data_IF_968578280225
#
_entry.id   IF_968578280225
#
_cell.length_a   1.000
_cell.length_b   1.000
_cell.length_c   1.000
_cell.angle_alpha   90.00
_cell.angle_beta   90.00
_cell.angle_gamma   90.00
#
_symmetry.space_group_name_H-M   'P 1'
#
loop_
_entity.id
_entity.type
_entity.pdbx_description
1 polymer ?
#
# COMPACT_ATOMS: atom_id res chain seq x y z
N UNK A 1 -7.63 11.43 1.25
CA UNK A 1 -6.55 11.03 1.65
C UNK A 1 -5.99 11.72 2.49
N UNK A 2 -5.82 11.26 3.64
CA UNK A 2 -5.27 11.36 5.32
C UNK A 2 -4.09 12.34 4.86
N UNK A 3 -3.85 13.05 6.16
CA UNK A 3 -2.34 13.52 6.00
C UNK A 3 -0.74 12.73 6.43
N UNK A 4 0.26 12.63 5.40
CA UNK A 4 0.80 11.41 5.59
C UNK A 4 1.90 11.51 6.50
N UNK A 5 1.40 12.14 8.16
CA UNK A 5 1.67 11.64 8.96
C UNK A 5 0.90 10.83 9.95
N UNK A 6 -0.20 10.25 8.78
CA UNK A 6 -1.11 9.12 9.22
C UNK A 6 -0.53 7.79 8.79
N UNK A 7 0.19 7.60 7.67
CA UNK A 7 0.60 6.85 6.79
C UNK A 7 1.83 5.75 7.48
N UNK A 8 2.09 4.97 7.42
CA UNK A 8 2.67 3.92 7.72
C UNK A 8 3.46 3.76 6.39
N UNK A 9 4.78 3.49 6.46
CA UNK A 9 5.94 3.23 5.39
C UNK A 9 5.89 1.66 5.08
N UNK A 10 5.56 0.74 4.29
CA UNK A 10 5.77 -0.45 4.15
C UNK A 10 6.66 -0.77 2.52
N UNK A 11 7.94 -1.28 2.48
CA UNK A 11 8.99 -1.66 1.65
C UNK A 11 8.46 -2.65 1.27
N UNK A 12 8.41 -3.25 0.31
CA UNK A 12 8.51 -5.11 -0.22
C UNK A 12 9.40 -4.98 -1.27
N UNK A 13 9.90 -4.38 -1.72
CA UNK A 13 11.19 -4.87 -2.76
C UNK A 13 12.27 -6.14 -2.00
N UNK A 14 12.44 -5.72 -0.78
CA UNK A 14 13.17 -6.73 -0.01
C UNK A 14 12.43 -8.27 -0.27
N UNK A 15 11.21 -8.25 0.53
CA UNK A 15 10.36 -9.16 0.31
C UNK A 15 10.25 -9.96 -1.35
N UNK A 16 10.11 -8.84 -1.92
CA UNK A 16 10.24 -9.51 -3.78
C UNK A 16 11.04 -10.18 -4.29
N UNK A 17 12.76 -9.56 -3.63
CA UNK A 17 13.65 -9.82 -3.99
C UNK A 17 14.13 -11.15 -3.36
N UNK A 18 13.07 -11.68 -2.68
CA UNK A 18 13.93 -12.83 -1.60
C UNK A 18 12.87 -13.67 -2.34
N UNK A 19 12.32 -13.95 -3.11
CA UNK A 19 10.93 -14.42 -3.39
C UNK A 19 9.80 -14.79 -2.84
N UNK A 20 9.78 -13.81 -1.56
CA UNK A 20 8.69 -13.71 -0.68
C UNK A 20 7.47 -12.95 -0.86
N UNK A 21 6.12 -13.56 -1.12
CA UNK A 21 5.33 -13.08 -1.28
C UNK A 21 4.50 -11.98 -0.36
N UNK A 22 4.16 -10.67 -0.94
CA UNK A 22 4.62 -9.64 0.14
C UNK A 22 2.61 -9.38 0.21
N UNK A 23 1.83 -10.10 -0.29
CA UNK A 23 0.75 -9.60 -0.07
C UNK A 23 -0.31 -9.82 1.34
N UNK A 24 0.01 -11.09 1.79
CA UNK A 24 -0.20 -11.83 3.32
C UNK A 24 0.40 -10.08 4.03
N UNK A 25 1.51 -9.91 4.16
CA UNK A 25 1.58 -9.01 5.48
C UNK A 25 1.24 -7.56 4.44
N UNK A 26 0.70 -6.88 3.52
CA UNK A 26 0.36 -5.95 3.52
C UNK A 26 -1.07 -6.36 3.92
N UNK A 27 -1.65 -7.43 3.78
CA UNK A 27 -3.16 -7.20 4.09
C UNK A 27 -3.40 -7.46 5.44
N UNK A 28 -2.38 -8.29 6.06
CA UNK A 28 -2.53 -7.84 7.68
C UNK A 28 -2.00 -6.24 8.51
N UNK A 29 -1.30 -5.45 7.62
CA UNK A 29 -1.33 -4.02 7.75
C UNK A 29 -2.91 -3.20 7.29
N UNK A 30 -3.11 -3.62 6.07
CA UNK A 30 -4.06 -2.68 6.03
C UNK A 30 -5.21 -2.89 6.74
N UNK A 31 -5.86 -4.36 6.86
CA UNK A 31 -7.19 -4.66 7.70
C UNK A 31 -6.78 -4.27 9.05
N UNK A 32 -5.53 -3.83 9.87
CA UNK A 32 -5.52 -3.15 10.77
C UNK A 32 -5.31 -1.54 11.50
N UNK A 33 -5.75 -0.93 9.46
CA UNK A 33 -5.70 0.71 9.59
C UNK A 33 -6.21 1.13 10.63
N UNK A 34 -6.75 1.88 11.00
CA UNK A 34 -7.93 2.70 11.99
C UNK A 34 -8.56 3.63 10.99
N UNK A 35 -9.80 4.17 11.26
CA UNK A 35 -10.20 5.19 10.18
C UNK A 35 -9.54 6.31 10.32
N UNK A 36 -9.17 6.88 9.22
CA UNK A 36 -7.55 8.23 9.03
C UNK A 36 -6.45 7.73 9.03
N UNK A 37 -5.79 6.55 9.22
CA UNK A 37 -4.75 5.80 8.89
C UNK A 37 -5.20 5.86 7.36
N UNK A 38 -3.43 4.91 7.13
CA UNK A 38 -3.35 4.45 5.72
C UNK A 38 -1.43 3.93 5.96
N UNK A 39 -1.43 3.03 4.80
CA UNK A 39 -0.85 2.32 4.74
C UNK A 39 0.30 2.65 3.14
N UNK A 40 1.36 3.15 3.10
CA UNK A 40 2.39 3.33 2.01
C UNK A 40 2.84 2.19 1.61
N UNK A 41 2.87 1.40 0.22
CA UNK A 41 3.58 0.41 -0.67
C UNK A 41 4.46 1.06 -0.94
N UNK A 42 5.63 0.36 -0.62
CA UNK A 42 6.69 0.72 -1.95
C UNK A 42 6.89 -0.69 -2.52
N UNK A 43 6.36 -0.62 -3.65
CA UNK A 43 7.13 -1.75 -4.61
C UNK A 43 8.38 -1.60 -5.98
N UNK A 44 8.76 -2.75 -6.59
CA UNK A 44 9.57 -2.69 -7.63
C UNK A 44 8.76 -2.13 -8.86
N UNK A 45 7.44 -2.45 -9.25
CA UNK A 45 6.74 -2.35 -9.96
C UNK A 45 5.22 -1.58 -10.21
N UNK A 46 4.31 -1.14 -10.73
CA UNK A 46 3.04 -1.00 -10.51
C UNK A 46 2.21 -2.48 -10.40
N UNK A 47 1.43 -1.96 -8.73
CA UNK A 47 1.04 -3.46 -8.62
C UNK A 47 -0.13 -3.60 -8.96
N UNK A 48 -0.77 -3.44 -10.01
CA UNK A 48 -2.21 -3.26 -10.00
C UNK A 48 -3.08 -4.32 -9.70
N UNK A 49 -2.60 -5.77 -9.34
CA UNK A 49 -3.62 -6.76 -8.94
C UNK A 49 -4.09 -6.37 -7.55
N UNK A 50 -2.87 -5.97 -7.11
CA UNK A 50 -3.35 -5.35 -5.09
C UNK A 50 -4.09 -4.16 -5.36
N UNK A 51 -3.94 -2.78 -5.73
CA UNK A 51 -4.42 -2.25 -5.98
C UNK A 51 -6.39 -2.03 -6.33
N UNK A 52 -6.79 -3.50 -7.29
CA UNK A 52 -7.74 -4.06 -7.39
C UNK A 52 -8.25 -4.81 -6.76
N UNK A 53 -7.84 -5.30 -5.86
CA UNK A 53 -7.67 -6.29 -4.67
C UNK A 53 -8.32 -4.91 -3.56
N UNK A 54 -7.67 -4.35 -2.99
CA UNK A 54 -8.16 -3.52 -2.04
C UNK A 54 -8.80 -2.73 -2.37
N UNK A 55 -8.98 -1.78 -3.57
CA UNK A 55 -10.48 -1.07 -3.91
C UNK A 55 -11.72 -1.78 -4.15
N UNK A 56 -11.70 -3.40 -4.39
CA UNK A 56 -12.79 -3.61 -4.35
C UNK A 56 -13.43 -4.37 -2.71
N UNK A 57 -12.30 -4.57 -1.85
CA UNK A 57 -12.40 -4.14 -0.10
C UNK A 57 -12.59 -3.08 0.27
N UNK A 58 -12.78 -1.77 -0.07
CA UNK A 58 -13.62 -1.03 0.25
C UNK A 58 -12.24 0.19 0.68
N UNK A 59 -11.17 -0.02 0.10
CA UNK A 59 -9.66 0.81 0.67
C UNK A 59 -9.89 2.20 -0.70
N UNK A 60 -9.40 2.95 -0.19
CA UNK A 60 -9.22 4.14 -1.31
C UNK A 60 -7.45 3.90 -1.75
N UNK A 61 -7.20 4.21 -3.11
CA UNK A 61 -5.27 4.22 -3.42
C UNK A 61 -5.25 5.39 -4.16
N UNK A 62 -4.17 5.81 -4.10
CA UNK A 62 -3.43 6.52 -5.17
C UNK A 62 -2.09 6.37 -5.38
N UNK A 63 -1.65 6.33 -6.48
CA UNK A 63 -0.39 5.56 -7.33
C UNK A 63 0.52 6.75 -7.44
N UNK A 64 1.85 6.75 -7.27
CA UNK A 64 2.73 7.91 -7.54
C UNK A 64 4.51 7.61 -7.91
N UNK A 65 4.50 7.97 -8.71
CA UNK A 65 5.98 6.86 -9.28
C UNK A 65 7.41 7.82 -7.79
N UNK A 66 8.12 6.62 -7.61
CA UNK A 66 9.10 6.90 -7.22
C UNK A 66 10.26 7.48 -7.80
N UNK A 67 11.26 7.97 -6.61
CA UNK A 67 12.81 8.40 -7.51
C UNK A 67 13.37 7.65 -8.60
N UNK A 68 13.11 6.07 -8.58
CA UNK A 68 13.51 5.37 -10.01
C UNK A 68 12.76 4.59 -10.86
N UNK A 69 12.96 3.27 -11.27
CA UNK A 69 12.03 2.54 -11.48
C UNK A 69 10.68 1.49 -10.20
N UNK A 70 10.76 2.61 -9.01
CA UNK A 70 9.95 2.53 -7.92
C UNK A 70 8.26 2.89 -8.13
N UNK A 71 7.46 2.18 -7.68
CA UNK A 71 6.35 2.18 -7.60
C UNK A 71 5.85 2.89 -6.21
N UNK A 72 5.14 3.75 -5.60
CA UNK A 72 4.66 4.34 -4.26
C UNK A 72 3.16 4.63 -4.41
N UNK A 73 2.86 3.27 -3.26
CA UNK A 73 1.26 3.53 -3.66
C UNK A 73 0.83 3.64 -1.63
N UNK A 74 -0.23 4.82 -2.04
CA UNK A 74 -0.88 4.81 -0.51
C UNK A 74 -2.16 4.35 -0.95
N UNK A 75 -2.70 3.11 0.09
CA UNK A 75 -3.52 2.57 0.55
C UNK A 75 -4.71 3.52 1.96
N UNK A 76 -5.91 3.72 2.27
CA UNK A 76 -6.46 4.11 3.52
C UNK A 76 -7.61 3.84 3.45
N UNK A 77 -8.77 3.49 4.42
CA UNK A 77 -9.57 4.12 4.59
C UNK A 77 -10.24 5.47 4.41
N UNK A 78 -11.20 5.94 3.55
CA UNK A 78 -12.07 7.42 4.05
C UNK A 78 -12.46 7.23 5.49
N UNK A 79 -12.02 8.44 6.02
CA UNK A 79 -12.92 8.64 7.30
C UNK A 79 -14.50 8.64 7.21
N UNK A 80 -15.36 8.37 7.80
CA UNK A 80 -16.92 8.43 7.78
C UNK A 80 -17.44 9.54 8.37
#
# INVERSE_FOLDING_TARGET
MPPLNKFKRFDVRDLIRRGTEPFPEIWKRVSGLNAGEGLIVVAPFLPSPLIEKLSSEGFASKVERGQSSDWVVYFWREAV
#
